data_IF_460636014193
#
_entry.id   IF_460636014193
#
_cell.length_a   1.000
_cell.length_b   1.000
_cell.length_c   1.000
_cell.angle_alpha   90.00
_cell.angle_beta   90.00
_cell.angle_gamma   90.00
#
_symmetry.space_group_name_H-M   'P 1'
#
loop_
_entity.id
_entity.type
_entity.pdbx_description
1 polymer ?
#
# COMPACT_ATOMS: atom_id res chain seq x y z
N UNK A 1 4.14 -3.44 -0.75
CA UNK A 1 2.47 -3.81 -0.38
C UNK A 1 2.16 -4.54 -1.85
N UNK A 2 1.11 -5.50 -1.41
CA UNK A 2 0.95 -6.95 -1.96
C UNK A 2 -0.72 -6.94 -3.15
N UNK A 3 -0.76 -5.80 -3.41
CA UNK A 3 -2.03 -5.38 -3.81
C UNK A 3 -2.32 -4.16 -5.50
N UNK A 4 -2.20 -4.23 -6.11
CA UNK A 4 -2.54 -3.45 -6.97
C UNK A 4 -4.04 -3.47 -6.95
N UNK A 5 -4.18 -2.01 -8.25
CA UNK A 5 -5.23 -1.76 -8.40
C UNK A 5 -5.56 -0.92 -9.80
N UNK A 6 -6.05 -1.80 -10.72
CA UNK A 6 -6.90 -1.10 -11.66
C UNK A 6 -7.77 -0.36 -12.25
N UNK A 7 -7.63 0.71 -11.98
CA UNK A 7 -8.87 1.88 -11.91
C UNK A 7 -9.77 1.93 -12.91
N UNK A 8 -10.76 2.25 -12.81
CA UNK A 8 -11.72 2.29 -13.73
C UNK A 8 -12.35 3.84 -13.57
N UNK A 9 -13.11 3.81 -12.42
CA UNK A 9 -13.58 5.26 -12.18
C UNK A 9 -13.13 6.01 -11.23
N UNK A 10 -12.16 5.42 -10.54
CA UNK A 10 -11.00 6.39 -9.63
C UNK A 10 -12.16 6.59 -8.31
N UNK A 11 -12.95 6.19 -7.96
CA UNK A 11 -13.22 7.03 -6.62
C UNK A 11 -13.03 5.86 -5.58
N UNK A 12 -12.24 4.84 -5.58
CA UNK A 12 -12.48 3.84 -4.72
C UNK A 12 -10.49 3.81 -4.79
N UNK A 13 -10.09 4.37 -5.25
CA UNK A 13 -8.68 4.36 -5.17
C UNK A 13 -7.59 5.49 -4.80
N UNK A 14 -7.03 5.65 -3.94
CA UNK A 14 -6.28 6.85 -3.42
C UNK A 14 -5.08 6.93 -4.32
N UNK A 15 -5.19 8.40 -4.95
CA UNK A 15 -4.36 8.64 -5.72
C UNK A 15 -2.35 8.83 -5.87
N UNK A 16 -2.20 8.85 -4.05
CA UNK A 16 -0.94 8.94 -3.92
C UNK A 16 -0.30 7.58 -3.25
N UNK A 17 -1.27 6.90 -2.58
CA UNK A 17 -0.85 5.89 -1.46
C UNK A 17 -1.01 4.33 -2.40
N UNK A 18 -2.10 4.24 -3.25
CA UNK A 18 -2.08 3.24 -4.27
C UNK A 18 -1.63 2.86 -4.99
N UNK A 19 -1.20 1.26 -5.19
CA UNK A 19 -0.29 0.86 -6.57
C UNK A 19 -1.46 1.00 -7.72
N UNK A 20 -1.28 2.06 -8.27
CA UNK A 20 -2.32 2.50 -9.63
C UNK A 20 -1.67 2.89 -10.92
N UNK A 21 -0.57 3.43 -10.92
CA UNK A 21 -0.26 4.18 -11.99
C UNK A 21 1.17 3.20 -11.93
N UNK A 22 1.30 2.39 -13.42
CA UNK A 22 1.90 1.04 -13.68
C UNK A 22 1.78 0.32 -12.75
N UNK A 23 1.52 -0.42 -12.34
CA UNK A 23 1.50 -0.83 -11.03
C UNK A 23 2.66 -0.57 -9.56
N UNK A 24 2.43 0.54 -9.47
CA UNK A 24 3.43 1.85 -8.38
C UNK A 24 2.45 2.31 -7.65
N UNK A 25 2.74 2.93 -6.57
CA UNK A 25 2.47 4.01 -5.70
C UNK A 25 2.94 4.96 -6.53
N UNK A 26 2.14 6.35 -6.42
CA UNK A 26 3.02 7.73 -6.80
C UNK A 26 4.08 7.93 -5.82
N UNK A 27 4.43 7.55 -4.78
CA UNK A 27 4.94 7.10 -3.77
C UNK A 27 6.38 6.74 -3.99
N UNK A 28 6.67 5.71 -4.55
CA UNK A 28 7.71 4.81 -5.33
C UNK A 28 8.04 5.60 -6.53
N UNK A 29 7.22 6.57 -7.33
CA UNK A 29 7.64 6.94 -8.71
C UNK A 29 8.52 8.26 -8.37
N UNK A 30 7.46 8.59 -8.10
CA UNK A 30 8.13 9.96 -7.88
C UNK A 30 8.70 10.40 -6.04
N UNK A 31 9.21 9.99 -5.27
CA UNK A 31 9.49 9.90 -3.68
C UNK A 31 9.53 11.18 -3.24
N UNK A 32 10.71 11.91 -4.23
CA UNK A 32 11.28 13.33 -3.58
C UNK A 32 9.74 14.06 -3.84
N UNK A 33 8.70 14.30 -3.89
CA UNK A 33 7.84 14.96 -4.03
C UNK A 33 7.08 14.84 -2.77
N UNK A 34 6.86 13.89 -2.23
CA UNK A 34 6.28 13.67 -1.03
C UNK A 34 6.27 14.13 -0.10
N UNK A 35 7.46 14.54 0.65
CA UNK A 35 7.85 15.96 1.30
C UNK A 35 6.80 16.79 0.86
N UNK A 36 6.66 17.26 -0.25
CA UNK A 36 5.44 18.62 -0.37
C UNK A 36 4.49 18.40 -0.58
N UNK A 37 3.94 17.36 -0.42
CA UNK A 37 2.53 16.74 -0.26
C UNK A 37 1.76 17.30 1.24
N UNK A 38 0.81 17.84 1.08
CA UNK A 38 0.08 17.79 2.70
C UNK A 38 -0.86 16.56 2.76
N UNK A 39 -0.64 16.23 4.16
CA UNK A 39 -1.15 14.87 5.02
C UNK A 39 -2.41 14.38 4.62
N UNK A 40 -3.53 15.56 4.22
CA UNK A 40 -4.87 15.75 3.94
C UNK A 40 -4.84 14.99 2.46
N UNK A 41 -4.32 15.68 1.30
CA UNK A 41 -4.28 14.84 -0.15
C UNK A 41 -3.77 13.43 0.21
N UNK A 42 -2.81 13.51 0.64
CA UNK A 42 -1.88 11.80 1.09
C UNK A 42 -2.72 10.95 1.46
N UNK A 43 -3.82 11.17 2.38
CA UNK A 43 -4.63 10.14 2.80
C UNK A 43 -5.94 10.03 2.28
N UNK A 44 -6.51 10.99 1.86
CA UNK A 44 -8.07 11.20 1.05
C UNK A 44 -7.96 11.37 -0.09
N UNK A 45 -7.09 11.90 -0.97
CA UNK A 45 -7.31 11.96 -2.24
C UNK A 45 -7.65 11.32 -3.19
N UNK A 46 -8.77 11.29 -3.89
CA UNK A 46 -8.88 9.85 -4.73
C UNK A 46 -8.19 9.85 -6.26
N UNK A 47 -8.29 9.05 -6.64
CA UNK A 47 -7.82 9.37 -8.36
C UNK A 47 -9.06 9.66 -8.87
N UNK A 48 -9.96 9.56 -9.39
CA UNK A 48 -10.74 10.71 -9.77
C UNK A 48 -10.85 12.23 -9.50
N UNK A 49 -10.84 12.68 -8.31
CA UNK A 49 -10.58 14.19 -7.86
C UNK A 49 -9.14 14.31 -8.57
N UNK A 50 -8.27 13.50 -8.14
CA UNK A 50 -6.67 14.13 -8.97
C UNK A 50 -6.57 14.78 -10.09
N UNK A 51 -7.68 13.82 -10.88
CA UNK A 51 -7.61 14.09 -12.46
C UNK A 51 -8.53 15.11 -12.46
N UNK A 52 -9.06 14.95 -11.97
CA UNK A 52 -10.33 16.20 -12.03
C UNK A 52 -10.08 17.69 -12.26
N UNK A 53 -10.00 18.16 -13.46
CA UNK A 53 -8.80 19.76 -13.13
C UNK A 53 -7.82 19.63 -12.91
N UNK A 54 -6.85 18.37 -13.20
CA UNK A 54 -5.74 18.46 -12.24
C UNK A 54 -5.85 18.76 -11.24
N UNK A 55 -6.17 18.60 -9.90
CA UNK A 55 -7.02 19.25 -8.82
C UNK A 55 -5.33 18.62 -7.53
N UNK A 56 -4.81 17.20 -8.08
CA UNK A 56 -3.69 16.42 -7.85
C UNK A 56 -2.27 17.98 -7.33
N UNK A 57 -2.41 18.68 -8.11
CA UNK A 57 -1.30 19.77 -7.93
C UNK A 57 -1.24 20.65 -6.68
N UNK A 58 -3.06 20.36 -6.40
CA UNK A 58 -2.99 21.68 -5.07
C UNK A 58 -2.62 20.66 -3.85
N UNK A 59 -2.48 19.63 -4.16
CA UNK A 59 -1.90 18.71 -2.56
C UNK A 59 -0.65 19.27 -2.56
N UNK A 60 0.54 19.84 -3.39
CA UNK A 60 1.52 19.51 -3.49
C UNK A 60 1.75 21.45 -2.53
N UNK A 61 3.11 21.71 -1.95
CA UNK A 61 3.02 23.37 -1.19
C UNK A 61 4.40 23.23 -1.24
N UNK A 62 4.43 24.76 -1.20
CA UNK A 62 5.98 25.22 -1.33
C UNK A 62 7.06 25.01 -2.45
N UNK A 63 7.72 25.53 -1.99
CA UNK A 63 8.78 25.41 -3.70
C UNK A 63 9.65 24.25 -3.80
N UNK A 64 9.46 23.14 -4.94
CA UNK A 64 10.08 22.54 -5.32
C UNK A 64 11.26 22.79 -5.94
N UNK A 65 12.26 21.79 -5.28
CA UNK A 65 13.90 21.87 -5.52
C UNK A 65 13.60 20.96 -6.52
N UNK A 66 15.09 21.06 -7.53
CA UNK A 66 15.10 20.22 -8.76
C UNK A 66 15.04 19.12 -8.88
N UNK A 67 15.43 17.90 -8.11
CA UNK A 67 15.03 16.52 -7.76
C UNK A 67 13.25 16.65 -8.23
N UNK A 68 12.67 17.47 -7.23
CA UNK A 68 11.09 17.12 -6.90
C UNK A 68 10.51 17.79 -8.10
N UNK A 69 11.30 18.95 -8.87
CA UNK A 69 10.51 19.68 -10.07
C UNK A 69 11.09 18.55 -11.06
N UNK A 70 11.42 17.97 -11.46
CA UNK A 70 11.97 16.51 -12.29
C UNK A 70 10.81 15.62 -11.91
N UNK A 71 11.00 15.12 -10.55
CA UNK A 71 9.76 14.07 -10.75
C UNK A 71 8.19 14.66 -10.82
N UNK A 72 8.20 15.67 -10.53
CA UNK A 72 6.66 16.28 -10.77
C UNK A 72 6.33 16.80 -12.35
N UNK A 73 7.45 16.13 -13.15
CA UNK A 73 6.91 16.40 -14.32
C UNK A 73 6.96 15.18 -15.17
N UNK A 74 7.47 14.55 -14.39
CA UNK A 74 7.89 13.08 -14.66
C UNK A 74 6.42 12.55 -14.69
N UNK A 75 5.80 12.71 -13.40
CA UNK A 75 4.39 12.87 -12.76
C UNK A 75 3.13 13.17 -14.01
N UNK A 76 3.32 14.74 -14.01
CA UNK A 76 2.16 15.35 -14.99
C UNK A 76 2.28 14.37 -15.93
N UNK A 77 3.61 13.96 -16.47
CA UNK A 77 3.60 13.25 -18.08
C UNK A 77 2.96 11.72 -17.96
N UNK A 78 3.32 10.99 -17.36
CA UNK A 78 2.66 9.81 -17.04
C UNK A 78 1.07 10.18 -16.82
N UNK A 79 0.43 10.78 -16.21
CA UNK A 79 -1.02 11.17 -15.65
C UNK A 79 -1.84 11.87 -16.86
N UNK A 80 -0.77 12.61 -17.84
CA UNK A 80 -1.58 13.45 -19.21
C UNK A 80 -2.30 12.40 -19.98
N UNK A 81 -1.87 11.08 -19.86
CA UNK A 81 -2.71 10.35 -20.92
C UNK A 81 -3.86 9.10 -20.44
N UNK A 82 -3.93 9.29 -19.12
CA UNK A 82 -4.70 8.53 -18.56
C UNK A 82 -6.68 9.10 -18.34
N UNK A 83 -7.03 8.08 -18.93
CA UNK A 83 -8.94 8.31 -19.46
C UNK A 83 -9.02 7.43 -18.11
N UNK A 84 -9.77 8.14 -17.34
CA UNK A 84 -11.07 7.23 -16.51
C UNK A 84 -12.31 7.04 -17.36
N UNK A 85 -12.94 5.62 -17.10
CA UNK A 85 -13.88 4.80 -17.60
C UNK A 85 -14.89 5.22 -16.08
N UNK A 86 -15.91 6.14 -16.12
CA UNK A 86 -16.99 6.10 -15.61
C UNK A 86 -17.98 5.37 -15.30
N UNK A 87 -18.44 4.05 -16.02
CA UNK A 87 -19.26 3.09 -15.95
C UNK A 87 -18.46 1.57 -15.76
N UNK A 88 -17.22 1.75 -15.30
CA UNK A 88 -16.43 0.57 -14.51
C UNK A 88 -15.91 0.91 -12.98
N UNK A 89 -15.94 0.27 -12.11
CA UNK A 89 -15.34 0.21 -10.82
C UNK A 89 -14.41 0.04 -10.84
N UNK A 90 -13.27 0.36 -10.06
CA UNK A 90 -11.94 0.42 -9.89
C UNK A 90 -11.70 -0.98 -9.12
N UNK A 91 -10.92 -2.05 -9.88
CA UNK A 91 -10.76 -3.23 -9.14
C UNK A 91 -9.27 -3.74 -9.14
N UNK A 92 -9.26 -4.50 -7.43
CA UNK A 92 -7.70 -4.70 -6.92
C UNK A 92 -7.73 -6.11 -6.95
N UNK A 93 -6.06 -5.94 -6.90
CA UNK A 93 -5.96 -7.07 -7.45
C UNK A 93 -4.86 -7.66 -6.71
N UNK A 94 -4.80 -9.35 -6.23
CA UNK A 94 -4.00 -9.55 -5.38
C UNK A 94 -2.39 -9.97 -6.10
N UNK A 95 -1.53 -9.60 -5.65
CA UNK A 95 -0.25 -9.79 -6.49
C UNK A 95 0.83 -11.43 -5.83
N UNK A 96 0.21 -11.50 -5.13
CA UNK A 96 0.90 -12.81 -4.40
C UNK A 96 0.45 -14.51 -5.08
N UNK A 97 -0.69 -14.29 -5.87
CA UNK A 97 -1.19 -15.60 -6.24
C UNK A 97 -1.88 -15.03 -7.95
N UNK A 98 -1.01 -15.58 -8.67
CA UNK A 98 -1.25 -15.92 -9.96
C UNK A 98 -2.59 -15.58 -10.85
N UNK A 99 -3.72 -15.81 -9.66
CA UNK A 99 -5.20 -15.68 -10.25
C UNK A 99 -5.35 -14.19 -9.89
N UNK A 100 -4.49 -13.54 -9.21
CA UNK A 100 -5.16 -12.05 -8.60
C UNK A 100 -6.39 -12.31 -7.62
N UNK A 101 -6.53 -13.15 -7.45
CA UNK A 101 -7.87 -13.12 -6.39
C UNK A 101 -7.08 -13.50 -4.46
N UNK A 102 -7.82 -12.61 -3.81
CA UNK A 102 -7.41 -12.85 -2.70
C UNK A 102 -7.59 -14.18 -1.49
N UNK A 103 -6.49 -14.29 -1.08
CA UNK A 103 -7.01 -15.94 0.00
C UNK A 103 -6.25 -15.89 1.41
N UNK A 104 -6.63 -16.23 2.19
CA UNK A 104 -6.42 -15.73 3.55
C UNK A 104 -4.68 -16.69 3.75
N UNK A 105 -4.96 -17.80 3.08
CA UNK A 105 -3.45 -18.93 2.61
C UNK A 105 -2.06 -17.83 2.09
N UNK A 106 -2.58 -17.47 0.61
CA UNK A 106 -1.54 -16.81 0.35
C UNK A 106 -1.10 -15.34 0.79
N UNK A 107 -2.23 -14.65 1.77
CA UNK A 107 -1.68 -13.44 2.76
C UNK A 107 -1.04 -14.06 3.76
N UNK A 108 -1.41 -15.30 4.38
CA UNK A 108 -0.52 -15.54 5.76
C UNK A 108 1.16 -16.00 4.90
N UNK A 109 1.33 -16.68 3.66
CA UNK A 109 2.45 -17.12 3.07
C UNK A 109 3.28 -16.39 3.01
N UNK A 110 2.34 -14.86 2.78
CA UNK A 110 3.10 -13.83 2.05
C UNK A 110 4.03 -12.67 3.46
N UNK A 111 2.63 -12.74 4.28
CA UNK A 111 3.53 -11.72 5.51
C UNK A 111 3.40 -12.48 6.57
N UNK A 112 3.57 -13.56 6.67
CA UNK A 112 3.75 -14.70 7.92
C UNK A 112 5.13 -15.82 7.79
N UNK A 113 5.28 -16.36 6.28
CA UNK A 113 6.57 -17.37 6.14
C UNK A 113 7.90 -16.81 6.05
N UNK A 114 7.96 -15.73 5.73
CA UNK A 114 8.86 -14.73 6.62
C UNK A 114 9.58 -15.01 8.15
N UNK A 115 8.62 -14.57 8.76
CA UNK A 115 8.56 -14.27 10.15
C UNK A 115 8.81 -15.58 10.92
N UNK A 116 8.37 -16.91 10.42
CA UNK A 116 8.66 -17.47 11.78
C UNK A 116 9.98 -18.44 11.71
N UNK A 117 11.05 -17.86 11.69
CA UNK A 117 12.36 -18.02 12.07
C UNK A 117 12.26 -18.63 13.48
N UNK A 118 11.16 -18.69 14.44
CA UNK A 118 11.61 -19.07 16.07
C UNK A 118 11.33 -20.28 16.48
N UNK A 119 12.16 -21.25 16.12
CA UNK A 119 11.93 -22.55 16.53
C UNK A 119 11.76 -22.59 17.53
N UNK A 120 12.12 -21.46 18.83
CA UNK A 120 11.36 -22.15 20.21
C UNK A 120 10.02 -21.76 20.34
N UNK A 121 9.14 -21.28 19.64
CA UNK A 121 7.90 -21.27 20.03
C UNK A 121 6.79 -22.74 19.86
N UNK A 122 7.61 -23.52 19.06
CA UNK A 122 7.46 -24.78 18.04
C UNK A 122 7.52 -25.82 19.25
N UNK A 123 8.65 -25.48 20.40
CA UNK A 123 8.76 -26.22 21.52
C UNK A 123 8.51 -26.25 22.86
N UNK A 124 7.99 -24.71 22.83
CA UNK A 124 6.96 -24.22 24.03
C UNK A 124 5.46 -25.03 23.46
N UNK A 125 4.58 -24.96 22.65
CA UNK A 125 3.24 -25.42 21.75
C UNK A 125 3.37 -27.29 22.23
N UNK A 126 4.73 -27.53 21.32
CA UNK A 126 4.85 -29.19 21.56
C UNK A 126 4.96 -29.70 23.22
N UNK A 127 5.63 -28.99 24.17
CA UNK A 127 5.79 -29.54 25.66
C UNK A 127 4.52 -30.18 25.85
N UNK A 128 4.67 -31.03 27.10
CA UNK A 128 3.41 -31.49 27.51
C UNK A 128 3.15 -30.56 28.83
N UNK A 129 2.56 -29.19 28.68
CA UNK A 129 2.16 -28.36 29.79
C UNK A 129 1.02 -27.48 29.56
N UNK A 130 0.35 -27.63 30.84
CA UNK A 130 -1.22 -27.12 30.60
C UNK A 130 -1.03 -25.37 30.10
N UNK A 131 -1.88 -25.55 29.27
CA UNK A 131 -2.13 -24.44 28.32
C UNK A 131 -2.54 -23.08 29.03
N UNK A 132 -2.48 -23.07 30.26
CA UNK A 132 -1.99 -21.94 31.32
C UNK A 132 -0.62 -20.99 31.27
N UNK A 133 0.38 -21.93 31.15
CA UNK A 133 1.66 -22.11 31.37
C UNK A 133 2.10 -21.89 30.21
N UNK A 134 1.51 -22.55 28.94
CA UNK A 134 2.16 -22.06 27.72
C UNK A 134 1.68 -20.65 27.21
N UNK A 135 0.26 -20.03 27.87
CA UNK A 135 0.35 -18.78 27.34
C UNK A 135 1.19 -17.97 28.20
N UNK A 136 1.32 -18.12 29.35
CA UNK A 136 2.22 -17.36 30.40
C UNK A 136 3.69 -17.06 29.96
N UNK A 137 4.00 -18.35 29.59
CA UNK A 137 5.71 -18.22 28.57
C UNK A 137 5.78 -17.51 27.63
N UNK A 138 4.30 -17.82 26.38
CA UNK A 138 4.63 -16.86 25.52
C UNK A 138 4.05 -15.51 25.66
N UNK A 139 3.68 -14.74 26.76
CA UNK A 139 3.60 -13.75 27.03
C UNK A 139 4.56 -13.08 27.36
N UNK A 140 5.39 -13.80 27.95
CA UNK A 140 6.54 -13.66 28.61
C UNK A 140 7.74 -12.89 27.94
N UNK A 141 8.02 -14.42 26.92
CA UNK A 141 8.82 -14.05 25.22
C UNK A 141 8.49 -12.79 24.69
N UNK A 142 6.93 -12.32 25.00
CA UNK A 142 6.73 -11.18 24.18
C UNK A 142 6.93 -9.57 25.25
N UNK A 143 7.32 -10.17 26.21
CA UNK A 143 7.43 -8.36 27.14
C UNK A 143 6.00 -8.15 27.16
N UNK A 144 4.71 -9.21 27.57
CA UNK A 144 3.53 -8.49 27.84
C UNK A 144 2.73 -8.79 28.92
N UNK A 145 4.00 -9.23 30.05
CA UNK A 145 3.50 -9.78 31.34
C UNK A 145 3.36 -8.37 32.18
#
# INVERSE_FOLDING_TARGET
>A
MSVIVIVGDGSSTLFWSDRWIHEKAITEVAPAIMPFVRRRGWRRRMVREALEGNSWTKDIVGGLPVLATCQYLLLADMIRDITLNPKQQDHHVWTSDPSGHFSSKSAYERYFVVGIRFERHMRLWKSWTPLKVKLFIWLMMWNRC
#
